data_IF_106550910742
#
_entry.id   IF_106550910742
#
_cell.length_a   1.000
_cell.length_b   1.000
_cell.length_c   1.000
_cell.angle_alpha   90.00
_cell.angle_beta   90.00
_cell.angle_gamma   90.00
#
_symmetry.space_group_name_H-M   'P 1'
#
loop_
_entity.id
_entity.type
_entity.pdbx_description
1 polymer ?
#
# COMPACT_ATOMS: atom_id res chain seq x y z
N UNK A 1 -13.06 3.49 -17.03
CA UNK A 1 -13.66 4.04 -15.93
C UNK A 1 -11.99 4.64 -15.54
N UNK A 2 -12.32 6.01 -15.51
CA UNK A 2 -11.12 6.87 -14.35
C UNK A 2 -10.85 5.81 -13.00
N UNK A 3 -9.45 6.04 -13.22
CA UNK A 3 -8.69 5.37 -11.58
C UNK A 3 -9.36 6.02 -10.51
N UNK A 4 -9.46 7.50 -10.10
CA UNK A 4 -10.08 8.19 -9.05
C UNK A 4 -11.77 7.94 -9.12
N UNK A 5 -12.07 7.93 -9.84
CA UNK A 5 -13.56 7.63 -9.87
C UNK A 5 -14.12 6.04 -9.36
N UNK A 6 -13.45 5.11 -10.21
CA UNK A 6 -13.50 3.51 -9.70
C UNK A 6 -13.44 4.01 -8.07
N UNK A 7 -12.45 4.67 -7.11
CA UNK A 7 -11.63 4.25 -6.70
C UNK A 7 -12.81 4.98 -5.30
N UNK A 8 -12.87 6.30 -5.79
CA UNK A 8 -13.97 6.93 -4.83
C UNK A 8 -15.38 6.27 -5.08
N UNK A 9 -15.76 5.69 -5.60
CA UNK A 9 -17.32 4.89 -5.70
C UNK A 9 -17.09 3.76 -4.89
N UNK A 10 -15.91 3.01 -4.85
CA UNK A 10 -15.43 1.64 -4.52
C UNK A 10 -15.93 2.35 -2.94
N UNK A 11 -15.15 3.28 -2.57
CA UNK A 11 -14.45 4.09 -0.69
C UNK A 11 -15.79 4.14 0.06
N UNK A 12 -16.64 4.88 -1.02
CA UNK A 12 -17.96 4.97 -0.26
C UNK A 12 -19.17 4.34 -0.41
N UNK A 13 -18.62 3.46 -1.31
CA UNK A 13 -19.98 2.06 -1.13
C UNK A 13 -19.27 1.00 -0.38
N UNK A 14 -18.44 0.76 0.50
CA UNK A 14 -17.60 0.46 1.57
C UNK A 14 -18.12 0.55 3.01
N UNK A 15 -18.04 1.90 3.23
CA UNK A 15 -18.35 2.72 4.33
C UNK A 15 -20.03 2.98 4.33
N UNK A 16 -20.66 3.00 3.54
CA UNK A 16 -22.44 2.94 3.19
C UNK A 16 -23.29 1.81 4.14
N UNK A 17 -22.66 1.15 4.91
CA UNK A 17 -22.74 -0.04 5.99
C UNK A 17 -23.43 1.09 7.52
N UNK A 18 -22.39 1.65 7.50
CA UNK A 18 -23.03 2.66 9.10
C UNK A 18 -23.47 3.70 8.57
N UNK A 19 -24.74 4.67 8.82
CA UNK A 19 -25.53 5.40 7.61
C UNK A 19 -24.96 7.16 8.29
N UNK A 20 -24.45 7.11 9.58
CA UNK A 20 -24.25 8.00 10.18
C UNK A 20 -22.54 8.76 10.24
N UNK A 21 -21.50 7.56 9.97
CA UNK A 21 -20.73 7.45 8.99
C UNK A 21 -20.18 8.02 7.83
N UNK A 22 -21.27 6.87 7.40
CA UNK A 22 -20.90 7.63 5.56
C UNK A 22 -21.34 8.96 5.49
N UNK A 23 -22.52 9.44 6.21
CA UNK A 23 -22.82 10.91 6.00
C UNK A 23 -21.66 11.65 6.14
N UNK A 24 -21.01 11.86 7.30
CA UNK A 24 -19.79 12.69 7.95
C UNK A 24 -18.16 12.51 7.17
N UNK A 25 -18.18 11.38 6.35
CA UNK A 25 -17.26 11.18 5.37
C UNK A 25 -17.79 11.31 4.02
N UNK A 26 -18.60 11.37 3.18
CA UNK A 26 -19.22 11.79 2.36
C UNK A 26 -19.00 13.32 2.20
N UNK A 27 -19.43 13.97 3.28
CA UNK A 27 -19.56 15.84 3.55
C UNK A 27 -18.42 16.00 3.42
N UNK A 28 -17.25 15.54 4.16
CA UNK A 28 -15.91 15.99 4.60
C UNK A 28 -14.99 15.97 2.60
N UNK A 29 -15.41 14.74 2.68
CA UNK A 29 -14.89 14.85 1.11
C UNK A 29 -15.69 15.41 -0.26
N UNK A 30 -16.93 15.79 -0.66
CA UNK A 30 -17.34 16.79 -1.01
C UNK A 30 -17.19 18.37 -0.74
N UNK A 31 -16.75 18.38 0.45
CA UNK A 31 -16.69 20.16 1.35
C UNK A 31 -15.19 19.99 0.76
N UNK A 32 -14.15 19.03 1.07
CA UNK A 32 -12.97 18.97 1.09
C UNK A 32 -12.36 19.88 -0.44
N UNK A 33 -12.98 19.36 -1.31
CA UNK A 33 -12.99 19.28 -2.76
C UNK A 33 -12.16 19.47 -3.52
N UNK A 34 -11.59 18.46 -3.59
CA UNK A 34 -9.79 17.91 -3.86
C UNK A 34 -9.11 16.85 -4.02
N UNK A 35 -9.13 16.45 -5.18
CA UNK A 35 -8.82 15.21 -5.62
C UNK A 35 -7.72 15.18 -5.27
N UNK A 36 -6.82 15.78 -5.35
CA UNK A 36 -5.17 15.15 -5.00
C UNK A 36 -5.09 14.64 -3.43
N UNK A 37 -5.91 14.52 -3.02
CA UNK A 37 -5.93 13.93 -1.57
C UNK A 37 -6.15 12.87 -1.39
N UNK A 38 -5.31 11.65 -1.26
CA UNK A 38 -5.99 10.05 -0.93
C UNK A 38 -5.89 9.55 0.12
N UNK A 39 -7.42 8.79 -0.16
CA UNK A 39 -8.66 8.53 1.37
C UNK A 39 -8.22 7.11 1.31
N UNK A 40 -7.83 6.50 2.29
CA UNK A 40 -7.98 5.05 2.94
C UNK A 40 -8.60 4.29 3.71
N UNK A 41 -9.93 3.58 3.82
CA UNK A 41 -10.64 3.29 4.45
C UNK A 41 -10.05 2.60 5.61
N UNK A 42 -10.66 2.58 6.34
CA UNK A 42 -10.99 1.76 7.26
C UNK A 42 -8.73 0.76 7.47
N UNK A 43 -8.26 2.05 8.38
CA UNK A 43 -6.96 1.46 8.35
C UNK A 43 -6.39 1.19 9.57
N UNK A 44 -5.77 0.29 9.58
CA UNK A 44 -5.22 -0.90 11.00
C UNK A 44 -4.23 0.39 11.36
N UNK A 45 -4.13 0.73 12.60
CA UNK A 45 -3.07 1.68 13.24
C UNK A 45 -2.51 0.77 14.68
N UNK A 46 -0.80 0.24 14.47
CA UNK A 46 -0.59 -0.88 15.54
C UNK A 46 -0.39 -0.25 16.87
N UNK A 47 -0.51 -0.81 17.53
CA UNK A 47 -0.14 -0.46 19.39
C UNK A 47 0.78 -1.33 19.65
N UNK A 48 1.42 -1.56 20.98
CA UNK A 48 2.19 -1.96 21.32
C UNK A 48 1.74 -3.51 21.78
N UNK A 49 2.13 -4.54 21.60
CA UNK A 49 1.57 -5.78 21.89
C UNK A 49 0.18 -5.84 21.89
N UNK A 50 0.23 -6.71 20.11
CA UNK A 50 -1.06 -7.69 19.62
C UNK A 50 -2.43 -6.65 19.22
N UNK A 51 -2.30 -5.43 20.02
CA UNK A 51 -4.11 -4.79 19.63
C UNK A 51 -3.89 -3.65 18.65
N UNK A 52 -5.02 -3.76 17.60
CA UNK A 52 -5.38 -2.38 16.63
C UNK A 52 -6.12 -1.76 16.94
N UNK A 53 -5.92 -0.54 16.25
CA UNK A 53 -7.17 0.43 16.75
C UNK A 53 -7.35 0.44 15.42
N UNK A 54 -9.00 0.46 14.96
CA UNK A 54 -9.35 0.93 13.63
C UNK A 54 -9.95 2.31 13.25
N UNK A 55 -9.81 3.09 12.35
CA UNK A 55 -9.94 4.45 12.22
C UNK A 55 -10.81 4.34 10.80
N UNK A 56 -11.95 5.18 10.73
CA UNK A 56 -12.44 5.48 9.56
C UNK A 56 -12.03 5.77 8.17
N UNK A 57 -11.44 6.44 8.25
CA UNK A 57 -10.40 6.74 7.55
C UNK A 57 -8.70 7.60 7.19
N UNK A 58 -8.02 7.26 6.95
CA UNK A 58 -6.53 7.72 7.02
C UNK A 58 -6.06 8.49 5.19
N UNK A 59 -5.58 9.74 5.89
CA UNK A 59 -4.34 10.76 4.43
C UNK A 59 -3.62 10.57 4.75
N UNK A 60 -2.95 9.54 3.59
CA UNK A 60 -1.45 9.21 4.05
C UNK A 60 -0.43 10.46 3.94
N UNK A 61 -0.87 11.42 3.11
CA UNK A 61 -0.20 12.83 3.04
C UNK A 61 0.42 13.48 4.07
N UNK A 62 -0.84 13.34 5.24
CA UNK A 62 -0.73 14.39 6.26
C UNK A 62 -0.42 13.41 7.44
N UNK A 63 -0.19 11.83 7.55
CA UNK A 63 -0.43 10.89 8.72
C UNK A 63 -1.30 11.80 9.40
N UNK A 64 -2.48 11.95 8.57
CA UNK A 64 -3.63 11.74 9.31
C UNK A 64 -4.84 11.03 9.71
N UNK A 65 -5.39 10.37 10.68
CA UNK A 65 -6.55 9.51 10.30
C UNK A 65 -7.85 10.74 11.16
N UNK A 66 -8.84 10.41 10.80
CA UNK A 66 -10.36 10.40 10.82
C UNK A 66 -11.31 9.67 12.08
N UNK A 67 -11.90 9.79 12.82
CA UNK A 67 -13.07 8.64 13.24
C UNK A 67 -14.21 9.31 13.32
N UNK A 68 -15.19 9.07 12.82
CA UNK A 68 -16.74 9.05 13.17
C UNK A 68 -17.13 8.59 14.49
N UNK A 69 -17.32 9.45 15.61
CA UNK A 69 -17.60 8.76 16.99
C UNK A 69 -19.20 8.71 16.95
N UNK A 70 -20.00 7.47 16.77
CA UNK A 70 -21.77 7.81 16.96
C UNK A 70 -22.14 7.42 18.26
N UNK A 71 -23.09 7.68 18.73
CA UNK A 71 -23.98 7.86 19.91
C UNK A 71 -24.38 6.70 20.38
N UNK A 72 -24.24 5.65 19.76
CA UNK A 72 -24.17 3.82 20.23
C UNK A 72 -22.61 3.92 21.31
N UNK A 73 -21.69 4.25 21.32
CA UNK A 73 -20.46 4.44 21.38
C UNK A 73 -20.47 4.79 22.91
N UNK A 74 -21.29 5.75 23.53
CA UNK A 74 -21.42 6.33 24.57
C UNK A 74 -22.49 5.73 25.96
N UNK A 75 -22.18 4.23 26.30
CA UNK A 75 -22.74 3.99 27.17
C UNK A 75 -21.66 3.71 29.14
N UNK A 76 -20.90 4.14 28.79
CA UNK A 76 -20.06 4.37 29.59
C UNK A 76 -18.99 5.54 30.11
N UNK A 77 -18.41 5.79 31.15
CA UNK A 77 -17.19 6.80 31.49
C UNK A 77 -16.54 5.78 30.54
N UNK A 78 -16.10 4.77 30.97
CA UNK A 78 -15.18 3.84 30.91
C UNK A 78 -14.82 4.15 29.29
N UNK A 79 -15.70 4.22 28.49
CA UNK A 79 -15.00 4.11 27.24
C UNK A 79 -15.05 5.66 26.45
N UNK A 80 -15.24 6.39 27.44
CA UNK A 80 -14.54 7.72 27.10
C UNK A 80 -13.71 8.31 27.39
N UNK A 81 -13.08 7.74 28.54
CA UNK A 81 -11.48 7.23 29.20
C UNK A 81 -10.52 6.78 28.12
N UNK A 82 -11.09 5.34 27.77
CA UNK A 82 -10.34 4.39 26.72
C UNK A 82 -10.28 5.05 25.39
N UNK A 83 -11.27 6.07 25.09
CA UNK A 83 -10.94 6.81 23.40
C UNK A 83 -9.84 8.00 23.58
N UNK A 84 -9.47 8.38 24.75
CA UNK A 84 -8.49 9.69 25.30
C UNK A 84 -7.21 9.03 25.31
N UNK A 85 -7.26 7.67 25.80
CA UNK A 85 -6.05 6.71 26.06
C UNK A 85 -5.34 6.41 24.76
N UNK A 86 -6.80 6.13 23.34
CA UNK A 86 -6.52 5.49 22.27
C UNK A 86 -6.12 6.56 21.60
N UNK A 87 -6.25 7.48 21.40
CA UNK A 87 -6.01 8.92 20.90
C UNK A 87 -4.28 9.16 20.79
N UNK A 88 -4.05 9.06 22.73
CA UNK A 88 -3.01 9.77 22.83
C UNK A 88 -1.67 8.64 22.36
N UNK A 89 -1.66 7.09 22.55
CA UNK A 89 -1.63 5.82 22.10
C UNK A 89 -0.77 6.48 20.67
N UNK A 90 -2.11 6.17 19.67
CA UNK A 90 -1.71 6.22 18.49
C UNK A 90 -0.81 7.59 18.24
N UNK A 91 -1.21 8.22 18.21
CA UNK A 91 -0.43 10.04 18.51
C UNK A 91 0.97 9.86 18.86
N UNK A 92 1.64 8.94 19.91
CA UNK A 92 3.02 8.76 20.77
C UNK A 92 3.20 7.88 19.59
N UNK A 93 2.76 6.65 19.25
CA UNK A 93 3.67 5.10 19.07
C UNK A 93 4.02 5.64 17.39
N UNK A 94 2.84 6.43 16.85
CA UNK A 94 3.24 6.18 15.86
C UNK A 94 3.57 7.72 14.53
N UNK A 95 3.22 8.55 15.77
CA UNK A 95 3.73 10.15 15.30
C UNK A 95 2.52 10.70 14.25
N UNK A 96 1.25 10.22 14.00
CA UNK A 96 -0.02 10.19 13.53
C UNK A 96 -0.70 11.12 14.01
N UNK A 97 -1.64 12.15 13.42
CA UNK A 97 -2.66 12.58 14.32
C UNK A 97 -4.02 11.82 14.06
N UNK A 98 -4.82 12.37 15.01
CA UNK A 98 -6.23 11.64 14.96
C UNK A 98 -7.37 12.87 15.35
N UNK A 99 -8.12 13.11 14.23
CA UNK A 99 -9.20 13.84 14.41
C UNK A 99 -10.56 12.57 15.05
N UNK A 100 -11.42 13.44 15.21
CA UNK A 100 -12.60 13.05 15.82
C UNK A 100 -13.86 13.77 15.17
N UNK A 101 -14.91 13.21 14.62
CA UNK A 101 -16.09 14.06 14.30
C UNK A 101 -17.25 13.29 15.94
N UNK A 102 -17.29 14.14 16.45
CA UNK A 102 -18.51 13.44 17.58
C UNK A 102 -19.92 13.93 16.84
N UNK A 103 -20.52 13.01 16.67
CA UNK A 103 -22.16 13.01 16.33
C UNK A 103 -23.13 12.78 17.27
N UNK A 104 -23.11 13.20 18.15
CA UNK A 104 -23.71 13.14 19.88
C UNK A 104 -24.61 14.50 19.59
N UNK A 105 -23.99 15.76 19.26
CA UNK A 105 -24.82 17.19 19.46
C UNK A 105 -25.23 17.13 18.06
N UNK A 106 -26.22 18.20 17.42
CA UNK A 106 -26.58 18.59 16.50
C UNK A 106 -25.74 18.74 15.52
N UNK A 107 -26.96 18.72 14.28
CA UNK A 107 -26.54 18.67 12.63
C UNK A 107 -25.30 19.75 12.20
N UNK A 108 -25.71 21.03 13.08
CA UNK A 108 -25.05 22.14 13.08
C UNK A 108 -23.50 22.04 13.59
N UNK A 109 -23.52 21.42 14.35
CA UNK A 109 -22.13 21.39 15.30
C UNK A 109 -21.39 20.18 15.21
N UNK A 110 -22.26 19.20 14.42
CA UNK A 110 -21.70 17.81 13.19
C UNK A 110 -20.80 18.83 12.06
N UNK A 111 -21.73 19.77 11.75
CA UNK A 111 -21.06 20.63 10.05
C UNK A 111 -19.71 21.25 10.46
N UNK A 112 -19.74 22.05 11.72
CA UNK A 112 -18.89 22.64 11.94
C UNK A 112 -17.78 22.04 12.35
N UNK A 113 -17.65 20.69 13.24
CA UNK A 113 -16.57 20.02 13.38
C UNK A 113 -16.07 19.57 11.97
N UNK A 114 -16.49 19.27 11.11
CA UNK A 114 -16.31 18.97 9.91
C UNK A 114 -15.76 20.19 8.75
N UNK A 115 -16.00 21.08 8.87
CA UNK A 115 -15.70 22.42 8.30
C UNK A 115 -13.92 22.67 8.74
N UNK A 116 -14.13 22.58 10.43
CA UNK A 116 -12.69 22.94 11.16
C UNK A 116 -12.02 21.76 10.21
N UNK A 117 -12.13 20.43 10.52
CA UNK A 117 -11.22 19.05 10.24
C UNK A 117 -11.29 19.80 8.30
N UNK A 118 -11.66 20.06 7.63
CA UNK A 118 -11.82 20.44 6.26
C UNK A 118 -10.90 21.89 5.91
N UNK A 119 -10.35 22.19 7.22
CA UNK A 119 -9.64 23.62 7.32
C UNK A 119 -8.42 23.54 7.65
N UNK A 120 -8.20 22.35 8.71
CA UNK A 120 -6.55 21.99 9.03
C UNK A 120 -6.17 21.10 8.51
N UNK A 121 -6.88 20.44 6.92
CA UNK A 121 -6.41 19.82 5.79
C UNK A 121 -6.16 20.73 5.15
N UNK A 122 -7.02 21.43 4.45
CA UNK A 122 -5.97 22.54 3.39
C UNK A 122 -5.06 23.25 4.13
N UNK A 123 -5.06 23.45 4.94
CA UNK A 123 -3.82 24.55 5.90
C UNK A 123 -2.33 23.14 5.55
N UNK A 124 -2.70 21.80 6.09
CA UNK A 124 -1.43 21.01 5.62
C UNK A 124 -1.34 20.71 4.37
N UNK A 125 -1.88 21.35 3.22
CA UNK A 125 -2.11 21.03 1.67
C UNK A 125 -0.89 22.18 1.36
N UNK A 126 -1.65 23.53 1.96
CA UNK A 126 -0.81 24.74 2.03
C UNK A 126 0.66 24.74 2.58
N UNK A 127 0.94 24.17 3.79
CA UNK A 127 2.28 24.12 4.36
C UNK A 127 3.26 22.94 3.29
N UNK A 128 2.48 21.73 3.11
CA UNK A 128 3.49 21.06 2.45
C UNK A 128 3.66 21.69 1.57
N UNK A 129 2.74 22.30 0.34
CA UNK A 129 2.82 22.57 -1.14
C UNK A 129 4.26 24.08 -0.90
N UNK A 130 3.84 24.75 -0.40
CA UNK A 130 5.27 25.85 0.32
C UNK A 130 6.36 25.10 0.53
N UNK A 131 6.58 24.04 1.01
CA UNK A 131 7.25 23.80 1.53
C UNK A 131 8.30 22.18 0.36
N UNK A 132 7.39 21.92 -0.45
CA UNK A 132 7.81 21.24 -1.50
C UNK A 132 7.66 19.81 -1.12
N UNK A 133 7.29 19.45 -0.12
CA UNK A 133 6.75 18.55 -0.04
C UNK A 133 5.58 17.64 -0.05
N UNK A 134 4.64 17.98 -0.58
CA UNK A 134 3.08 17.71 -0.79
C UNK A 134 3.57 16.78 -1.75
N UNK A 135 2.72 15.58 -2.22
CA UNK A 135 2.44 14.56 -2.97
C UNK A 135 1.26 14.28 -3.20
N UNK A 136 0.62 15.43 -4.62
CA UNK A 136 -0.53 14.77 -4.62
C UNK A 136 -0.96 13.17 -5.32
N UNK A 137 -1.97 13.35 -5.01
CA UNK A 137 -2.38 11.68 -5.41
C UNK A 137 -2.75 12.08 -6.73
N UNK A 138 -1.99 11.23 -7.90
CA UNK A 138 -2.25 11.13 -9.03
C UNK A 138 -1.58 9.26 -9.62
N UNK A 139 -2.87 8.35 -9.78
CA UNK A 139 -3.01 7.27 -10.04
C UNK A 139 -3.13 7.16 -11.68
N UNK A 140 -3.36 8.21 -12.48
CA UNK A 140 -2.62 7.71 -13.89
C UNK A 140 -1.17 8.48 -13.79
N UNK A 141 -0.67 8.82 -12.93
CA UNK A 141 0.83 8.80 -13.36
C UNK A 141 1.57 7.81 -13.09
N UNK A 142 0.98 6.99 -11.49
CA UNK A 142 1.34 6.16 -10.52
C UNK A 142 1.61 4.90 -11.20
N UNK A 143 0.44 5.02 -12.21
CA UNK A 143 -0.05 3.58 -13.22
C UNK A 143 0.55 3.84 -14.67
N UNK A 144 0.65 4.96 -15.02
CA UNK A 144 1.55 5.17 -16.40
C UNK A 144 2.89 4.45 -16.88
N UNK A 145 2.83 3.13 -17.41
CA UNK A 145 4.73 2.51 -17.78
C UNK A 145 5.09 3.62 -18.65
N UNK A 146 4.64 4.05 -19.64
CA UNK A 146 5.11 5.33 -20.38
C UNK A 146 5.80 6.42 -19.79
N UNK A 147 5.11 6.95 -18.89
CA UNK A 147 5.97 8.23 -17.90
C UNK A 147 6.75 7.86 -17.36
N UNK A 148 6.79 6.99 -16.46
CA UNK A 148 7.76 5.99 -15.63
C UNK A 148 9.23 5.74 -16.27
N UNK A 149 8.96 4.77 -17.78
CA UNK A 149 9.77 5.15 -18.81
C UNK A 149 10.32 6.06 -19.58
N UNK A 150 9.87 7.19 -19.58
CA UNK A 150 10.09 8.53 -20.13
C UNK A 150 11.21 9.17 -18.87
N UNK A 151 10.73 8.86 -17.86
CA UNK A 151 11.86 9.36 -16.73
C UNK A 151 12.92 8.75 -16.68
N UNK A 152 12.90 7.28 -16.60
CA UNK A 152 14.23 6.19 -16.98
C UNK A 152 14.28 5.85 -15.87
N UNK A 153 14.08 6.26 -14.25
CA UNK A 153 14.46 5.51 -13.19
C UNK A 153 13.39 5.95 -12.58
N UNK A 154 13.34 4.63 -11.38
CA UNK A 154 12.04 4.78 -10.30
C UNK A 154 12.18 4.33 -8.77
N UNK A 155 11.83 4.77 -8.10
CA UNK A 155 11.86 4.35 -6.49
C UNK A 155 10.89 4.07 -5.90
N UNK A 156 10.89 3.44 -4.71
CA UNK A 156 9.87 2.76 -4.11
C UNK A 156 8.94 3.76 -3.17
N UNK A 157 9.65 4.98 -3.65
CA UNK A 157 8.98 6.54 -2.98
C UNK A 157 7.98 6.80 -3.61
N UNK A 158 8.14 6.72 -5.28
CA UNK A 158 7.43 7.04 -6.47
C UNK A 158 5.71 6.23 -6.26
N UNK A 159 5.46 5.23 -5.36
CA UNK A 159 4.39 4.56 -5.36
C UNK A 159 3.65 4.19 -6.38
N UNK A 160 4.76 3.80 -7.43
CA UNK A 160 4.59 2.64 -9.04
C UNK A 160 3.51 1.62 -8.57
N UNK A 161 2.29 1.16 -9.14
CA UNK A 161 1.37 0.02 -9.19
C UNK A 161 1.06 0.25 -10.50
N UNK A 162 0.80 -1.41 -11.26
CA UNK A 162 0.14 -1.22 -12.55
C UNK A 162 -0.85 -2.56 -11.93
N UNK A 163 -2.42 -2.66 -13.06
CA UNK A 163 -3.17 -3.44 -12.59
C UNK A 163 -2.64 -4.52 -12.95
N UNK A 164 -1.61 -4.99 -14.27
CA UNK A 164 -1.61 -5.85 -14.93
C UNK A 164 0.08 -5.94 -14.94
N UNK A 165 0.44 -7.79 -15.09
CA UNK A 165 1.68 -8.10 -15.26
C UNK A 165 2.34 -7.29 -16.74
N UNK A 166 1.04 -6.96 -17.91
CA UNK A 166 1.60 -6.19 -19.39
C UNK A 166 1.72 -4.97 -18.75
N UNK A 167 1.49 -4.24 -18.30
CA UNK A 167 2.17 -2.26 -17.93
C UNK A 167 3.80 -2.31 -17.22
N UNK A 168 3.93 -3.84 -16.39
CA UNK A 168 4.95 -4.62 -16.03
C UNK A 168 6.12 -4.71 -17.20
N UNK A 169 5.77 -5.34 -17.93
CA UNK A 169 6.51 -5.68 -19.33
C UNK A 169 6.23 -4.58 -20.31
N UNK A 170 5.69 -3.32 -20.44
CA UNK A 170 5.51 -2.03 -21.11
C UNK A 170 6.56 -1.12 -20.39
N UNK A 171 7.19 -1.23 -19.28
CA UNK A 171 8.23 -0.39 -18.37
C UNK A 171 9.48 -0.55 -18.84
N UNK A 172 9.57 -2.07 -18.95
CA UNK A 172 10.99 -2.36 -19.60
C UNK A 172 11.12 -3.02 -20.22
N UNK A 173 10.34 -2.75 -21.66
CA UNK A 173 10.31 -3.22 -23.01
C UNK A 173 10.09 -5.04 -23.00
N UNK A 174 9.88 -5.61 -21.93
CA UNK A 174 9.58 -7.35 -21.73
C UNK A 174 8.95 -8.11 -22.79
N UNK A 175 8.97 -8.80 -23.37
CA UNK A 175 7.95 -9.53 -24.77
C UNK A 175 6.76 -10.14 -23.56
N UNK A 176 5.66 -9.73 -23.13
CA UNK A 176 4.77 -9.89 -22.54
C UNK A 176 4.08 -11.51 -22.92
N UNK A 177 4.20 -12.00 -23.87
CA UNK A 177 4.23 -13.41 -24.64
C UNK A 177 5.01 -14.30 -23.93
N UNK A 178 6.52 -14.18 -23.16
CA UNK A 178 7.39 -15.24 -22.55
C UNK A 178 6.83 -15.01 -21.22
N UNK A 179 5.86 -14.23 -20.42
CA UNK A 179 4.93 -14.43 -19.34
C UNK A 179 3.97 -15.96 -19.66
N UNK A 180 3.60 -16.08 -20.44
CA UNK A 180 2.57 -17.24 -20.26
C UNK A 180 3.00 -18.65 -20.93
N UNK A 181 2.75 -19.63 -19.93
CA UNK A 181 3.35 -20.87 -19.59
C UNK A 181 1.71 -22.04 -20.01
N UNK A 182 1.34 -22.03 -21.03
CA UNK A 182 0.54 -22.91 -21.42
C UNK A 182 -1.08 -21.67 -20.93
N UNK A 183 -1.76 -22.18 -20.46
CA UNK A 183 -2.88 -21.91 -19.56
C UNK A 183 -2.42 -20.84 -18.18
N UNK A 184 -1.23 -21.05 -18.37
CA UNK A 184 -1.04 -20.32 -16.80
C UNK A 184 0.18 -19.46 -17.22
N UNK A 185 0.80 -18.35 -15.75
CA UNK A 185 1.75 -17.19 -16.60
C UNK A 185 2.69 -17.74 -15.37
N UNK A 186 4.01 -17.49 -15.99
CA UNK A 186 5.26 -17.95 -14.94
C UNK A 186 5.12 -16.17 -14.24
N UNK A 187 5.53 -16.62 -12.63
CA UNK A 187 5.98 -15.54 -11.48
C UNK A 187 6.75 -14.91 -11.78
N UNK A 188 7.68 -14.40 -12.98
CA UNK A 188 8.48 -13.84 -13.35
C UNK A 188 8.77 -13.85 -14.74
N UNK A 189 10.19 -13.01 -15.24
CA UNK A 189 10.75 -12.88 -16.55
C UNK A 189 12.07 -11.87 -16.46
N UNK A 190 13.19 -12.59 -17.40
CA UNK A 190 14.43 -11.86 -17.42
C UNK A 190 13.79 -10.87 -17.72
N UNK A 191 15.06 -9.68 -17.19
CA UNK A 191 15.00 -8.37 -17.96
C UNK A 191 15.36 -8.10 -19.23
N UNK A 192 15.14 -7.37 -20.40
CA UNK A 192 15.43 -7.91 -21.79
C UNK A 192 16.62 -7.70 -22.25
N UNK A 193 17.22 -6.79 -21.29
CA UNK A 193 19.30 -6.47 -21.60
C UNK A 193 20.18 -6.74 -20.33
N UNK A 194 18.86 -7.86 -19.14
CA UNK A 194 20.03 -8.38 -18.28
C UNK A 194 20.03 -9.66 -18.13
N UNK A 195 20.67 -10.30 -17.96
CA UNK A 195 20.89 -12.00 -17.48
C UNK A 195 20.74 -12.31 -16.46
N UNK A 196 21.26 -10.76 -14.99
CA UNK A 196 20.74 -11.29 -13.90
C UNK A 196 19.71 -10.29 -12.66
N UNK A 197 19.05 -10.25 -13.58
CA UNK A 197 18.21 -9.06 -13.04
C UNK A 197 16.82 -10.00 -13.76
N UNK A 198 15.85 -10.13 -12.96
CA UNK A 198 14.60 -10.99 -13.34
C UNK A 198 13.46 -10.00 -12.77
N UNK A 199 12.16 -9.45 -13.46
CA UNK A 199 11.26 -8.75 -12.93
C UNK A 199 10.50 -10.22 -12.67
N UNK A 200 10.15 -9.52 -11.34
CA UNK A 200 9.17 -10.78 -10.84
C UNK A 200 8.49 -10.31 -9.44
N UNK A 201 7.05 -11.13 -9.98
CA UNK A 201 5.85 -9.90 -9.37
C UNK A 201 5.26 -11.61 -8.49
N UNK A 202 5.53 -11.40 -7.54
CA UNK A 202 5.19 -12.60 -6.14
C UNK A 202 3.67 -12.25 -5.60
N UNK A 203 3.59 -13.08 -5.15
CA UNK A 203 2.29 -13.20 -4.15
C UNK A 203 2.25 -13.52 -3.02
N UNK A 204 1.45 -13.33 -2.26
CA UNK A 204 0.72 -14.16 -0.50
C UNK A 204 0.35 -14.76 -1.05
N UNK A 205 -0.59 -14.89 -2.27
CA UNK A 205 -1.82 -15.77 -2.55
C UNK A 205 -0.79 -17.38 -2.68
N UNK A 206 -1.35 -18.39 -2.24
CA UNK A 206 -1.03 -19.68 -2.05
C UNK A 206 -0.63 -20.55 -4.02
N UNK A 207 -0.22 -20.73 -4.40
CA UNK A 207 -0.22 -21.15 -5.56
C UNK A 207 0.67 -22.42 -6.03
N UNK A 208 0.11 -23.67 -6.42
CA UNK A 208 0.91 -24.84 -6.22
C UNK A 208 2.15 -24.92 -5.30
N UNK A 209 1.99 -24.77 -4.06
CA UNK A 209 2.44 -25.40 -2.83
C UNK A 209 3.27 -24.18 -2.51
N UNK A 210 3.78 -23.14 -3.47
CA UNK A 210 4.63 -21.77 -3.39
C UNK A 210 3.38 -20.95 -2.73
N UNK A 211 4.44 -20.43 -1.24
CA UNK A 211 3.88 -19.19 -1.02
C UNK A 211 5.00 -17.93 -0.44
N UNK A 212 4.65 -16.63 -0.46
CA UNK A 212 5.65 -15.48 -0.74
C UNK A 212 5.20 -14.99 0.68
N UNK A 213 6.31 -14.12 1.56
CA UNK A 213 5.45 -13.14 3.05
C UNK A 213 6.46 -12.06 2.06
N UNK A 214 5.62 -11.22 2.02
CA UNK A 214 6.78 -9.97 2.68
C UNK A 214 6.57 -8.97 4.15
N UNK A 215 7.72 -9.06 4.64
CA UNK A 215 8.05 -8.02 5.66
C UNK A 215 6.88 -7.17 5.88
N UNK A 216 7.16 -6.63 7.72
CA UNK A 216 6.11 -5.87 8.03
C UNK A 216 6.43 -4.29 7.33
N UNK A 217 8.13 -3.97 7.21
CA UNK A 217 9.34 -3.45 6.75
C UNK A 217 9.30 -2.88 5.44
N UNK A 218 8.87 -4.14 4.49
CA UNK A 218 8.42 -4.56 3.44
C UNK A 218 10.09 -4.59 2.65
N UNK A 219 11.11 -4.90 3.73
CA UNK A 219 12.73 -5.08 3.21
C UNK A 219 13.18 -6.71 3.37
N UNK A 220 11.89 -7.29 3.50
CA UNK A 220 12.44 -8.87 2.90
C UNK A 220 11.29 -9.61 2.51
N UNK A 221 11.33 -10.58 1.41
CA UNK A 221 10.36 -11.13 0.99
C UNK A 221 11.02 -13.08 1.14
N UNK A 222 10.11 -13.69 2.45
CA UNK A 222 10.43 -14.96 1.77
C UNK A 222 9.67 -15.63 0.82
N UNK A 223 11.02 -16.80 -0.11
CA UNK A 223 9.91 -17.55 -0.97
C UNK A 223 9.74 -18.87 -0.39
N UNK A 224 9.04 -19.64 -0.02
CA UNK A 224 8.75 -20.79 0.88
C UNK A 224 7.94 -21.78 0.14
N UNK A 225 7.64 -23.55 0.27
CA UNK A 225 7.22 -24.12 -0.20
C UNK A 225 6.56 -25.16 0.97
N UNK A 226 5.11 -25.34 0.62
CA UNK A 226 4.61 -26.62 1.61
C UNK A 226 5.00 -27.92 1.94
N UNK A 227 5.70 -28.35 0.52
CA UNK A 227 6.73 -29.38 0.51
C UNK A 227 8.24 -29.15 0.93
N UNK A 228 8.54 -30.35 1.90
CA UNK A 228 10.28 -29.77 2.23
C UNK A 228 10.99 -29.88 1.35
N UNK A 229 10.73 -30.97 0.53
CA UNK A 229 12.19 -31.40 -0.69
C UNK A 229 12.06 -30.29 -1.41
N UNK A 230 10.61 -29.93 -1.95
CA UNK A 230 10.61 -28.72 -3.11
C UNK A 230 11.13 -27.79 -2.92
N UNK A 231 10.88 -27.37 -1.17
CA UNK A 231 11.62 -26.08 -0.42
C UNK A 231 13.39 -26.38 -0.91
N UNK A 232 13.58 -27.58 0.11
CA UNK A 232 15.24 -27.47 0.02
C UNK A 232 15.84 -27.57 -1.18
N UNK A 233 15.10 -28.30 -2.59
CA UNK A 233 15.79 -27.67 -4.06
C UNK A 233 15.91 -26.42 -4.41
N UNK A 234 14.93 -25.61 -4.22
CA UNK A 234 14.95 -24.42 -4.35
C UNK A 234 15.94 -23.49 -3.86
N UNK A 235 16.14 -23.86 -3.13
CA UNK A 235 16.87 -22.81 -1.88
C UNK A 235 18.20 -23.78 -2.55
N UNK A 236 18.66 -24.88 -2.58
CA UNK A 236 20.30 -25.46 -3.22
C UNK A 236 20.20 -24.25 -4.51
N UNK A 237 19.39 -24.02 -5.38
CA UNK A 237 19.61 -23.83 -6.65
C UNK A 237 19.61 -22.49 -6.27
N UNK A 238 19.40 -21.64 -5.39
CA UNK A 238 19.38 -20.23 -5.30
C UNK A 238 20.56 -20.00 -4.20
N UNK A 239 21.28 -20.88 -3.61
CA UNK A 239 22.72 -20.90 -3.06
C UNK A 239 23.54 -19.89 -3.62
N UNK A 240 24.04 -18.94 -3.15
CA UNK A 240 24.73 -17.97 -3.56
C UNK A 240 24.73 -17.07 -4.98
N UNK A 241 23.33 -17.26 -5.57
CA UNK A 241 22.96 -17.12 -6.14
C UNK A 241 23.09 -15.28 -6.51
N UNK A 242 23.81 -14.75 -7.70
CA UNK A 242 23.98 -13.55 -8.39
C UNK A 242 22.69 -12.79 -8.72
N UNK A 243 21.89 -13.40 -9.24
CA UNK A 243 20.39 -12.96 -9.54
C UNK A 243 19.69 -11.41 -8.98
N UNK A 244 19.46 -10.27 -9.34
CA UNK A 244 18.73 -9.51 -8.61
C UNK A 244 17.48 -9.90 -8.95
N UNK A 245 16.68 -9.58 -8.02
CA UNK A 245 14.75 -9.51 -8.57
C UNK A 245 13.95 -8.02 -8.80
N UNK A 246 14.10 -7.31 -9.68
CA UNK A 246 12.99 -6.30 -9.77
C UNK A 246 11.35 -6.48 -9.13
N UNK A 247 11.36 -6.08 -8.02
CA UNK A 247 9.93 -6.65 -7.72
C UNK A 247 9.04 -5.81 -8.22
N UNK A 248 7.60 -6.30 -8.17
CA UNK A 248 6.66 -5.58 -8.34
C UNK A 248 5.25 -6.83 -7.63
N UNK A 249 5.01 -6.63 -6.08
CA UNK A 249 4.63 -7.48 -5.29
C UNK A 249 3.33 -7.58 -5.50
N UNK A 250 2.03 -8.36 -5.58
CA UNK A 250 0.54 -8.61 -5.82
C UNK A 250 0.14 -8.23 -4.96
N UNK A 251 -0.45 -7.42 -4.71
CA UNK A 251 -1.43 -6.32 -3.48
C UNK A 251 -2.61 -6.26 -3.99
N UNK A 252 -3.59 -6.75 -2.54
CA UNK A 252 -4.65 -6.25 -3.09
C UNK A 252 -5.12 -5.38 -1.71
N UNK A 253 -5.84 -4.53 -2.17
CA UNK A 253 -5.92 -3.02 -0.70
C UNK A 253 -8.24 -3.61 -0.35
N UNK A 254 -8.47 -2.85 0.86
CA UNK A 254 -9.43 -3.13 1.82
C UNK A 254 -10.34 -2.95 0.57
N UNK A 255 -10.56 -1.96 -0.71
CA UNK A 255 -11.98 -1.93 -1.72
C UNK A 255 -11.82 -2.82 -2.18
N UNK A 256 -10.69 -4.03 -2.05
CA UNK A 256 -10.71 -5.41 -3.06
C UNK A 256 -10.18 -5.19 -4.74
N UNK A 257 -9.36 -4.11 -4.95
CA UNK A 257 -8.52 -3.77 -5.78
C UNK A 257 -7.36 -4.30 -5.41
N UNK A 258 -6.86 -5.19 -6.86
CA UNK A 258 -5.48 -5.58 -6.94
C UNK A 258 -4.59 -4.86 -8.16
N UNK A 259 -3.61 -4.71 -7.34
CA UNK A 259 -2.67 -3.53 -8.26
C UNK A 259 -1.04 -5.15 -8.13
N UNK A 260 -0.15 -4.44 -8.55
CA UNK A 260 1.38 -4.88 -8.94
C UNK A 260 2.03 -3.85 -8.33
N UNK A 261 2.56 -3.55 -6.66
CA UNK A 261 3.93 -2.24 -6.30
C UNK A 261 4.85 -2.81 -6.90
N UNK A 262 5.71 -1.70 -7.15
CA UNK A 262 7.07 -1.70 -7.24
C UNK A 262 7.43 -1.58 -5.86
N UNK A 263 8.50 -2.48 -5.22
CA UNK A 263 9.16 -2.65 -4.23
C UNK A 263 10.36 -2.72 -3.49
N UNK A 264 11.38 -2.04 -5.19
CA UNK A 264 12.49 -2.23 -5.04
C UNK A 264 13.39 -3.54 -5.78
N UNK A 265 14.45 -3.80 -5.37
CA UNK A 265 15.31 -4.62 -6.33
C UNK A 265 15.56 -5.65 -4.98
N UNK A 266 15.92 -6.67 -5.27
CA UNK A 266 16.29 -7.39 -4.25
C UNK A 266 16.95 -8.73 -4.53
N UNK A 267 18.03 -8.64 -3.26
CA UNK A 267 19.15 -10.31 -3.66
C UNK A 267 18.71 -11.51 -2.61
N UNK A 268 19.66 -11.98 -2.80
CA UNK A 268 19.81 -12.92 -2.20
C UNK A 268 20.06 -13.05 -0.73
N UNK A 269 19.76 -13.48 0.50
CA UNK A 269 20.58 -13.59 1.77
C UNK A 269 20.52 -14.66 2.28
N UNK A 270 22.07 -14.95 2.32
CA UNK A 270 22.40 -16.08 2.61
C UNK A 270 22.57 -16.12 4.15
N UNK A 271 22.54 -15.43 5.00
CA UNK A 271 22.24 -15.47 6.05
C UNK A 271 20.95 -16.12 7.01
N UNK A 272 19.77 -15.44 6.27
CA UNK A 272 18.52 -15.86 6.59
C UNK A 272 17.82 -16.94 6.04
N UNK A 273 18.53 -16.96 4.77
CA UNK A 273 18.10 -18.38 3.81
C UNK A 273 18.49 -19.72 4.65
N UNK A 274 17.41 -21.18 4.68
CA UNK A 274 17.59 -21.68 4.94
C UNK A 274 16.68 -23.33 3.96
N UNK A 275 17.14 -24.05 4.27
CA UNK A 275 16.55 -25.62 3.51
C UNK A 275 14.83 -25.96 4.50
N UNK A 276 15.18 -25.41 5.81
CA UNK A 276 14.12 -25.66 6.60
C UNK A 276 13.01 -23.65 6.28
N UNK A 277 13.63 -22.78 6.48
CA UNK A 277 12.90 -21.92 6.34
C UNK A 277 12.09 -21.74 4.68
N UNK A 278 13.28 -21.61 3.70
CA UNK A 278 13.59 -21.61 2.10
C UNK A 278 14.15 -20.03 1.59
N UNK A 279 13.48 -19.87 0.72
CA UNK A 279 14.86 -18.51 0.30
C UNK A 279 14.72 -17.26 0.81
N UNK A 280 15.10 -16.24 1.75
CA UNK A 280 15.14 -15.34 1.95
C UNK A 280 15.94 -13.96 0.71
N UNK A 281 15.06 -13.15 -0.05
CA UNK A 281 15.35 -11.82 -0.47
C UNK A 281 15.51 -10.96 -0.13
N UNK A 282 17.02 -10.17 0.45
CA UNK A 282 16.55 -8.62 0.90
C UNK A 282 16.73 -7.82 -0.44
N UNK A 283 15.75 -6.37 0.26
CA UNK A 283 15.93 -5.27 -0.73
C UNK A 283 17.67 -4.90 -0.48
N UNK A 284 18.13 -4.60 -1.78
CA UNK A 284 19.33 -4.34 -2.32
C UNK A 284 19.26 -2.43 -2.49
N UNK A 285 18.38 -2.12 -3.43
CA UNK A 285 18.44 -0.96 -4.21
C UNK A 285 16.66 -0.62 -3.81
N UNK A 286 16.64 0.64 -3.49
CA UNK A 286 14.82 1.35 -3.60
C UNK A 286 14.70 1.87 -5.05
N UNK A 287 16.04 2.29 -5.78
CA UNK A 287 15.59 3.09 -7.17
C UNK A 287 16.68 2.03 -7.88
N UNK A 288 15.87 2.49 -8.60
CA UNK A 288 16.63 1.87 -10.21
C UNK A 288 16.28 2.23 -11.46
N UNK A 289 17.42 2.36 -12.36
CA UNK A 289 17.25 2.38 -13.62
C UNK A 289 16.76 1.43 -14.45
N UNK A 290 15.83 1.77 -14.70
CA UNK A 290 14.75 0.91 -15.62
C UNK A 290 15.52 0.19 -17.29
N UNK A 291 16.41 1.07 -17.75
CA UNK A 291 16.76 0.48 -18.60
C UNK A 291 18.46 -0.03 -18.14
N UNK A 292 18.86 -1.03 -17.98
CA UNK A 292 19.74 -1.74 -17.68
C UNK A 292 20.89 -1.52 -18.67
N UNK A 293 21.91 -1.41 -19.06
CA UNK A 293 22.90 -0.76 -19.84
C UNK A 293 24.29 -2.12 -19.10
N UNK A 294 23.98 -3.33 -19.56
CA UNK A 294 24.93 -4.51 -19.10
C UNK A 294 26.18 -4.61 -20.17
#
# INVERSE_FOLDING_TARGET
>A
MDNKVEYITRLFQRTSSKAIENYCLTRLWHKLDNDEIKIIPQQYVGRHTDKYALTDIYLPQFKLHIEVNEPAHYVSNDRILADEMRKKEIEKNTGHKLLVIDCRPDLKEIHKQIDDIVTEINNQVTIQKKNGTFKPWQPDIESNPNHWKNIGTIKTSDEIWFRNIEDICKLFDADFNKTKRGFQRRGGIFHPNSNTHLLWWPSEKTRSGWLNTLSQDEREIIETHSDSNTKATHYNNHLNSPQKRIVFFHHKDLLGLTSYKFKGVFAYDSSKSSPSIGTVWKMVENELKINLDE
#
